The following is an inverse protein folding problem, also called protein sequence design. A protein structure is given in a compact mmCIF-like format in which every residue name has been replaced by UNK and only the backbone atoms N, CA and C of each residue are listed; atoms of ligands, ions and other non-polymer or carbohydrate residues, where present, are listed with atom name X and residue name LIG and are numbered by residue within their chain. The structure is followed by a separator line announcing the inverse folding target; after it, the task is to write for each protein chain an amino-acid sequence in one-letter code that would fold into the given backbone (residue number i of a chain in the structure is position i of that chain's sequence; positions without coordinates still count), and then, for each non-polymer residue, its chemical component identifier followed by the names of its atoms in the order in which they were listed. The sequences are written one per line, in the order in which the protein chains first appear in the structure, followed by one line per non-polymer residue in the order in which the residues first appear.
data_IF_953746867841
#
_entry.id   IF_953746867841
#
_cell.length_a   1.000
_cell.length_b   1.000
_cell.length_c   1.000
_cell.angle_alpha   90.00
_cell.angle_beta   90.00
_cell.angle_gamma   90.00
#
_symmetry.space_group_name_H-M   'P 1'
#
loop_
_entity.id
_entity.type
_entity.pdbx_description
1 polymer ?
#
# COMPACT_ATOMS: atom_id res chain seq x y z
N UNK A 1 20.98 3.67 3.46
CA UNK A 1 19.99 2.54 4.25
C UNK A 1 18.78 4.29 4.42
N UNK A 2 17.80 3.66 3.54
CA UNK A 2 16.61 4.60 4.22
C UNK A 2 15.92 4.27 5.41
N UNK A 3 15.97 5.34 6.08
CA UNK A 3 15.56 5.09 7.66
C UNK A 3 13.56 4.57 7.98
N UNK A 4 13.33 2.82 7.71
CA UNK A 4 12.08 3.16 7.79
C UNK A 4 11.39 3.31 9.74
N UNK A 5 10.60 4.22 9.14
CA UNK A 5 9.37 4.59 10.44
C UNK A 5 8.30 3.95 10.71
N UNK A 6 7.91 3.18 11.26
CA UNK A 6 6.79 2.50 11.82
C UNK A 6 6.01 3.78 12.37
N UNK A 7 4.63 3.94 12.20
CA UNK A 7 3.78 5.19 12.92
C UNK A 7 2.47 3.97 12.90
N UNK A 8 1.59 4.36 13.97
CA UNK A 8 0.35 4.21 14.09
C UNK A 8 -0.59 5.25 13.52
N UNK A 9 -1.31 5.81 12.04
CA UNK A 9 -1.84 6.97 11.99
C UNK A 9 -3.31 6.72 12.23
N UNK A 10 -4.15 7.91 12.35
CA UNK A 10 -5.81 7.74 12.51
C UNK A 10 -5.71 7.43 10.61
N UNK A 11 -6.77 6.53 9.96
CA UNK A 11 -7.56 6.26 9.30
C UNK A 11 -7.81 7.15 8.46
N UNK A 12 -8.30 8.54 8.57
CA UNK A 12 -8.34 9.71 8.21
C UNK A 12 -6.92 10.53 7.26
N UNK A 13 -5.55 10.09 8.15
CA UNK A 13 -4.82 10.63 7.89
C UNK A 13 -3.95 9.50 6.63
N UNK A 14 -4.65 9.06 6.28
CA UNK A 14 -4.20 8.25 5.27
C UNK A 14 -4.97 8.43 4.04
N UNK A 15 -4.70 8.84 3.30
CA UNK A 15 -4.97 9.49 1.51
C UNK A 15 -4.52 8.43 0.70
N UNK A 16 -6.28 7.38 0.24
CA UNK A 16 -6.14 6.37 -0.99
C UNK A 16 -6.33 6.83 -2.48
N UNK A 17 -5.47 6.55 -2.80
CA UNK A 17 -5.44 7.19 -4.50
C UNK A 17 -6.47 6.63 -5.12
N UNK A 18 -7.23 6.95 -6.73
CA UNK A 18 -7.86 6.27 -7.09
C UNK A 18 -7.68 4.52 -7.59
N UNK A 19 -5.98 4.64 -7.68
CA UNK A 19 -5.46 3.22 -8.44
C UNK A 19 -5.62 2.49 -7.38
N UNK A 20 -5.64 2.57 -6.27
CA UNK A 20 -5.68 1.79 -4.66
C UNK A 20 -7.11 1.60 -4.47
N UNK A 21 -8.50 1.85 -5.12
CA UNK A 21 -9.56 1.88 -4.97
C UNK A 21 -10.21 0.30 -5.27
N UNK A 22 -9.79 0.31 -5.94
CA UNK A 22 -9.92 -1.21 -6.85
C UNK A 22 -9.42 -2.42 -6.06
N UNK A 23 -10.36 -3.09 -4.73
CA UNK A 23 -10.13 -4.10 -3.70
C UNK A 23 -10.86 -5.11 -4.22
N UNK A 24 -10.58 -6.49 -3.61
CA UNK A 24 -10.86 -7.68 -4.03
C UNK A 24 -12.11 -7.75 -2.02
N UNK A 25 -13.44 -7.64 -2.50
CA UNK A 25 -13.88 -7.32 -1.29
C UNK A 25 -14.20 -9.05 -0.55
N UNK A 26 -14.08 -10.07 -1.05
CA UNK A 26 -14.14 -11.44 -0.34
C UNK A 26 -13.01 -11.39 0.93
N UNK A 27 -11.59 -10.80 -0.33
CA UNK A 27 -10.34 -11.13 0.37
C UNK A 27 -10.17 -9.66 1.94
N UNK A 28 -10.84 -8.58 1.66
CA UNK A 28 -11.14 -7.50 2.55
C UNK A 28 -11.99 -7.72 3.96
N UNK A 29 -13.23 -8.74 3.29
CA UNK A 29 -13.70 -9.40 4.47
C UNK A 29 -12.80 -10.35 5.44
N UNK A 30 -12.17 -10.92 4.61
CA UNK A 30 -11.21 -12.41 5.46
C UNK A 30 -10.50 -11.09 5.86
N UNK A 31 -9.39 -10.00 5.86
CA UNK A 31 -8.50 -9.68 6.35
C UNK A 31 -9.16 -9.06 7.55
N UNK A 32 -10.45 -8.53 7.33
CA UNK A 32 -11.25 -7.53 8.74
C UNK A 32 -11.93 -8.12 9.91
N UNK A 33 -11.86 -9.56 9.54
CA UNK A 33 -12.45 -10.50 10.48
C UNK A 33 -10.77 -10.78 11.24
N UNK A 34 -9.75 -11.24 10.89
CA UNK A 34 -8.64 -11.46 11.28
C UNK A 34 -8.26 -10.12 11.93
N UNK A 35 -8.00 -9.25 11.45
CA UNK A 35 -7.58 -7.86 11.83
C UNK A 35 -8.49 -7.52 13.68
N UNK A 36 -9.86 -7.62 13.57
CA UNK A 36 -10.84 -7.42 14.33
C UNK A 36 -10.15 -8.09 15.26
N UNK A 37 -9.96 -9.60 15.27
CA UNK A 37 -9.64 -10.41 15.95
C UNK A 37 -8.31 -10.48 16.85
N UNK A 38 -7.17 -10.13 16.33
CA UNK A 38 -6.02 -9.86 16.17
C UNK A 38 -4.92 -9.02 16.12
N UNK A 39 -5.43 -8.05 15.46
CA UNK A 39 -5.29 -6.55 15.40
C UNK A 39 -4.43 -6.43 14.03
N UNK A 40 -3.67 -5.97 13.56
CA UNK A 40 -2.90 -5.82 12.49
C UNK A 40 -1.19 -6.29 12.45
N UNK A 41 -1.25 -7.29 12.17
CA UNK A 41 0.41 -7.83 12.03
C UNK A 41 1.23 -7.02 11.02
N UNK A 42 0.90 -6.71 10.03
CA UNK A 42 1.77 -6.21 8.38
C UNK A 42 1.29 -5.26 8.33
N UNK A 43 2.27 -4.04 8.70
CA UNK A 43 1.94 -2.29 7.76
C UNK A 43 1.60 -2.33 6.85
N UNK A 44 1.06 -1.53 6.31
CA UNK A 44 1.42 -0.67 5.06
C UNK A 44 1.87 0.45 4.44
N UNK A 45 2.57 0.59 3.57
CA UNK A 45 3.50 1.40 3.16
C UNK A 45 2.70 3.03 2.69
N UNK A 46 3.30 4.20 3.28
CA UNK A 46 2.84 5.01 2.88
C UNK A 46 3.95 6.50 2.85
N UNK A 47 3.81 7.12 1.90
CA UNK A 47 4.85 7.97 1.54
C UNK A 47 5.09 9.20 2.68
N UNK A 48 5.63 10.12 2.93
CA UNK A 48 5.52 11.36 3.61
C UNK A 48 4.50 11.83 4.11
N UNK A 49 4.16 12.82 4.96
CA UNK A 49 2.91 13.86 4.98
C UNK A 49 2.68 14.77 3.86
N UNK A 50 1.70 15.19 3.00
CA UNK A 50 1.52 16.05 2.53
C UNK A 50 1.04 17.73 3.29
N UNK A 51 1.31 18.34 2.44
CA UNK A 51 0.50 20.00 2.67
C UNK A 51 -0.48 19.47 3.92
N UNK A 52 -1.51 18.91 3.74
CA UNK A 52 -2.31 18.85 4.33
C UNK A 52 -2.19 17.92 6.11
N UNK A 53 -1.10 17.02 6.00
CA UNK A 53 -1.14 16.01 7.18
C UNK A 53 -1.28 15.03 6.92
N UNK A 54 -1.86 14.65 5.53
CA UNK A 54 -1.87 13.28 5.35
C UNK A 54 -0.71 12.88 4.20
N UNK A 55 -1.03 11.46 4.60
CA UNK A 55 -0.15 10.17 4.23
C UNK A 55 -0.63 9.31 3.08
N UNK A 56 0.15 9.80 1.59
CA UNK A 56 -0.42 8.70 0.76
C UNK A 56 -0.22 7.53 0.29
N UNK A 57 -1.22 7.07 0.38
CA UNK A 57 -0.95 5.04 0.58
C UNK A 57 -0.27 4.77 -0.77
N UNK A 58 0.79 3.60 -0.38
CA UNK A 58 1.59 3.43 -1.60
C UNK A 58 1.22 2.36 -1.32
N UNK A 59 0.97 1.08 -0.59
CA UNK A 59 1.04 0.17 -1.08
C UNK A 59 0.48 -0.77 0.28
N UNK A 60 -0.73 -1.92 0.04
CA UNK A 60 -1.41 -1.74 1.31
C UNK A 60 -3.29 -1.20 1.41
N UNK A 61 -3.36 -1.54 -0.12
CA UNK A 61 -5.10 -1.00 -0.16
C UNK A 61 -6.13 -1.95 0.53
N UNK A 62 -5.73 -3.16 0.29
CA UNK A 62 -6.70 -4.43 1.10
C UNK A 62 -6.77 -4.91 2.66
N UNK A 63 -5.76 -3.64 3.06
CA UNK A 63 -5.31 -3.84 4.62
C UNK A 63 -6.18 -2.36 5.50
N UNK A 64 -5.63 -1.43 4.19
CA UNK A 64 -6.47 -0.49 4.20
C UNK A 64 -8.13 -0.23 4.85
N UNK A 65 -8.36 -0.87 3.43
CA UNK A 65 -9.63 -1.02 3.69
C UNK A 65 -10.48 -2.30 4.71
N UNK A 66 -9.59 -3.20 5.11
CA UNK A 66 -10.13 -3.98 6.15
C UNK A 66 -9.92 -3.22 7.50
N UNK A 67 -8.93 -3.03 7.33
CA UNK A 67 -8.88 -2.00 8.58
C UNK A 67 -10.09 -0.80 9.17
N UNK A 68 -10.87 -0.26 8.06
CA UNK A 68 -11.80 0.33 7.93
C UNK A 68 -13.21 -0.46 7.98
N UNK A 69 -13.40 -1.43 7.68
CA UNK A 69 -14.40 -2.52 7.84
C UNK A 69 -14.36 -3.32 9.32
N UNK A 70 -13.38 -3.12 9.82
CA UNK A 70 -12.83 -3.60 11.14
C UNK A 70 -13.49 -2.55 12.22
N UNK A 71 -13.35 -1.41 11.60
CA UNK A 71 -13.40 -0.18 12.74
C UNK A 71 -12.29 0.06 13.64
N UNK A 72 -10.98 0.02 13.48
CA UNK A 72 -9.70 -0.40 13.66
C UNK A 72 -9.27 1.45 13.70
N UNK A 73 -9.19 2.29 15.25
CA UNK A 73 -9.03 3.45 15.27
C UNK A 73 -8.06 3.79 14.43
N UNK A 74 -6.31 3.22 14.41
CA UNK A 74 -5.49 3.52 14.12
C UNK A 74 -4.73 2.65 12.43
N UNK A 75 -4.37 2.62 12.06
CA UNK A 75 -3.50 1.70 10.62
C UNK A 75 -2.23 2.10 11.30
N UNK A 76 -1.53 0.93 11.14
CA UNK A 76 -0.18 0.64 11.36
C UNK A 76 0.18 0.66 10.09
N UNK A 77 1.24 1.96 10.09
CA UNK A 77 2.39 2.24 8.42
C UNK A 77 3.63 2.31 8.46
N UNK A 78 4.24 2.34 7.35
CA UNK A 78 5.62 2.31 7.63
C UNK A 78 5.69 3.53 6.70
N UNK A 79 6.72 4.45 6.54
CA UNK A 79 7.03 5.71 5.99
C UNK A 79 7.74 5.51 5.38
N UNK A 80 7.79 6.07 3.85
CA UNK A 80 8.50 5.45 3.02
C UNK A 80 9.30 7.37 2.17
N UNK A 81 10.17 7.55 2.45
CA UNK A 81 11.15 8.34 2.47
C UNK A 81 11.48 8.61 1.18
N UNK A 82 11.77 7.73 -0.06
CA UNK A 82 11.92 7.58 -1.63
C UNK A 82 11.73 8.69 -2.01
N UNK A 83 12.34 8.30 -3.31
CA UNK A 83 12.06 9.15 -3.87
C UNK A 83 10.74 8.92 -5.04
N UNK A 84 9.93 9.51 -5.53
CA UNK A 84 8.74 9.54 -6.50
C UNK A 84 8.98 8.12 -7.05
N UNK A 85 9.82 8.14 -7.91
CA UNK A 85 9.79 6.82 -8.87
C UNK A 85 9.94 5.83 -8.19
N UNK A 86 11.16 5.70 -6.91
CA UNK A 86 11.19 4.62 -6.47
C UNK A 86 9.65 4.25 -5.22
N UNK A 87 8.89 4.93 -4.95
CA UNK A 87 7.50 5.14 -4.48
C UNK A 87 6.80 4.05 -5.35
N UNK A 88 6.70 4.63 -6.93
CA UNK A 88 6.02 3.88 -8.18
C UNK A 88 6.67 2.58 -7.77
N UNK A 89 7.70 2.71 -7.86
CA UNK A 89 8.53 0.67 -7.77
C UNK A 89 7.73 -0.18 -6.82
N UNK A 90 7.50 0.51 -5.38
CA UNK A 90 7.18 -0.71 -4.62
C UNK A 90 5.91 -1.05 -4.93
N UNK A 91 5.27 0.18 -5.26
CA UNK A 91 3.70 -0.07 -5.45
C UNK A 91 3.79 -0.69 -6.55
N UNK A 92 4.60 -0.91 -7.64
CA UNK A 92 4.42 -2.17 -8.89
C UNK A 92 4.39 -3.39 -8.21
N UNK A 93 5.92 -3.85 -7.30
CA UNK A 93 6.29 -4.60 -6.45
C UNK A 93 4.95 -5.57 -6.06
N UNK A 94 4.22 -4.64 -5.16
CA UNK A 94 3.64 -4.91 -4.24
C UNK A 94 2.19 -5.84 -5.21
N UNK A 95 1.83 -5.13 -6.35
CA UNK A 95 1.04 -5.72 -7.32
C UNK A 95 1.31 -7.06 -7.80
N UNK A 96 2.77 -6.88 -8.30
CA UNK A 96 3.35 -8.28 -8.56
C UNK A 96 2.86 -9.46 -7.81
N UNK A 97 3.29 -9.33 -6.38
CA UNK A 97 3.16 -9.94 -5.78
C UNK A 97 1.81 -10.81 -4.96
N UNK A 98 0.58 -9.94 -5.70
CA UNK A 98 -0.96 -10.81 -6.04
C UNK A 98 -1.05 -11.95 -6.30
N UNK A 99 -1.62 -13.15 -5.97
CA UNK A 99 -1.34 -14.67 -6.68
C UNK A 99 -2.62 -14.21 -7.58
N UNK A 100 -3.23 -12.85 -8.25
CA UNK A 100 -4.87 -13.41 -8.98
C UNK A 100 -4.69 -12.22 -10.03
N UNK A 101 -3.51 -12.06 -10.23
CA UNK A 101 -3.36 -11.46 -11.38
C UNK A 101 -3.03 -12.35 -12.69
N UNK A 102 -3.70 -11.61 -13.50
CA UNK A 102 -3.87 -12.63 -15.28
C UNK A 102 -2.39 -12.83 -16.05
N UNK A 103 -2.09 -13.25 -16.62
CA UNK A 103 -0.91 -13.35 -17.15
C UNK A 103 -0.56 -11.84 -18.11
N UNK A 104 -1.93 -11.55 -18.50
CA UNK A 104 -1.61 -10.17 -19.19
C UNK A 104 -1.27 -8.73 -18.16
N UNK A 105 -1.99 -9.15 -16.94
CA UNK A 105 -1.83 -8.04 -16.12
C UNK A 105 -0.30 -8.15 -15.17
N UNK A 106 -0.09 -9.24 -15.38
CA UNK A 106 1.17 -9.65 -14.88
C UNK A 106 2.89 -9.29 -15.81
N UNK A 107 2.57 -9.06 -17.26
CA UNK A 107 3.12 -8.21 -18.18
C UNK A 107 2.88 -6.90 -18.11
N UNK A 108 1.97 -6.71 -18.14
CA UNK A 108 1.61 -4.89 -17.98
C UNK A 108 2.64 -4.13 -16.66
N UNK A 109 2.17 -5.15 -15.39
CA UNK A 109 3.07 -5.18 -14.66
C UNK A 109 4.69 -5.02 -14.17
N UNK A 110 4.76 -5.95 -15.11
CA UNK A 110 6.35 -6.35 -15.21
C UNK A 110 7.19 -5.24 -16.54
N UNK A 111 6.25 -5.04 -17.54
CA UNK A 111 7.20 -3.89 -18.36
C UNK A 111 7.20 -2.35 -17.78
N UNK A 112 6.18 -2.12 -16.34
CA UNK A 112 5.83 -0.83 -15.68
C UNK A 112 7.49 -0.58 -15.11
N UNK A 113 7.30 -2.09 -14.17
CA UNK A 113 8.59 -2.34 -13.72
C UNK A 113 9.84 -1.61 -14.25
N UNK A 114 9.82 -2.49 -14.96
CA UNK A 114 11.46 -2.31 -16.36
C UNK A 114 12.00 -0.85 -16.81
N UNK A 115 10.71 -0.08 -16.71
CA UNK A 115 10.47 1.27 -17.10
C UNK A 115 10.83 1.89 -15.88
N UNK A 116 10.88 1.52 -14.86
CA UNK A 116 10.84 2.43 -13.74
C UNK A 116 12.16 1.90 -13.18
N UNK A 117 12.83 1.08 -13.45
CA UNK A 117 14.03 0.55 -12.69
C UNK A 117 14.78 1.42 -13.79
N UNK A 118 14.65 1.70 -15.19
CA UNK A 118 15.62 2.25 -16.06
C UNK A 118 15.89 3.45 -15.72
N UNK A 119 14.90 4.43 -15.13
CA UNK A 119 14.30 5.66 -14.64
C UNK A 119 15.47 5.67 -13.55
N UNK A 120 15.26 4.56 -12.56
CA UNK A 120 16.00 5.07 -11.28
C UNK A 120 17.33 4.26 -11.05
N UNK A 121 17.85 3.70 -12.24
CA UNK A 121 19.20 2.69 -11.99
C UNK A 121 19.62 2.97 -13.20
N UNK A 122 19.74 4.02 -13.71
CA UNK A 122 20.38 4.29 -15.67
C UNK A 122 21.50 3.29 -15.67
#
# INVERSE_FOLDING_TARGET
MSDITLIALPLDRVHVGPRLRAVDDDYVALLAASMAETGQHTPVDVGPADAEGRHPLIAGAHRHAAATEAGLPTLLCRVFEGSALEAQLLEVDENLLRRELSELDRAVFLEKRKALCEQIYP
#
